data_IF_236487969767
#
_entry.id   IF_236487969767
#
_cell.length_a   1.000
_cell.length_b   1.000
_cell.length_c   1.000
_cell.angle_alpha   90.00
_cell.angle_beta   90.00
_cell.angle_gamma   90.00
#
_symmetry.space_group_name_H-M   'P 1'
#
loop_
_entity.id
_entity.type
_entity.pdbx_description
1 polymer ?
#
# COMPACT_ATOMS: atom_id res chain seq x y z
N UNK A 1 52.03 45.11 1.50
CA UNK A 1 50.62 45.89 2.03
C UNK A 1 49.59 45.71 1.43
N UNK A 2 48.41 45.37 2.23
CA UNK A 2 46.69 45.25 1.78
C UNK A 2 46.19 43.89 1.21
N UNK A 3 45.73 43.15 1.83
CA UNK A 3 44.73 42.24 1.98
C UNK A 3 43.54 42.54 1.10
N UNK A 4 43.19 41.58 0.22
CA UNK A 4 41.95 41.84 -0.19
C UNK A 4 41.09 39.96 0.18
N UNK A 5 40.36 39.79 0.69
CA UNK A 5 39.58 38.43 1.07
C UNK A 5 38.45 38.37 0.28
N UNK A 6 38.00 37.49 -0.30
CA UNK A 6 36.64 37.21 -0.81
C UNK A 6 36.90 36.15 -1.65
N UNK A 7 36.32 34.69 -0.75
CA UNK A 7 35.02 33.89 -0.85
C UNK A 7 34.66 33.51 -2.14
N UNK A 8 34.94 32.30 -2.06
CA UNK A 8 34.45 30.66 -2.61
C UNK A 8 32.60 31.12 -2.78
N UNK A 9 32.15 31.02 -3.86
CA UNK A 9 30.78 30.00 -3.90
C UNK A 9 30.93 29.42 -5.63
N UNK A 10 31.13 28.39 -5.81
CA UNK A 10 30.01 27.31 -5.00
C UNK A 10 29.32 26.33 -6.04
N UNK A 11 29.49 25.67 -6.79
CA UNK A 11 28.20 25.08 -7.96
C UNK A 11 26.66 24.89 -7.06
N UNK A 12 25.64 25.02 -7.77
CA UNK A 12 24.42 24.68 -7.81
C UNK A 12 23.91 24.05 -9.24
N UNK A 13 24.36 23.08 -9.26
CA UNK A 13 23.19 21.91 -10.18
C UNK A 13 22.17 21.48 -9.63
N UNK A 14 21.17 22.63 -10.51
CA UNK A 14 19.51 22.39 -10.32
C UNK A 14 19.31 21.07 -11.16
N UNK A 15 19.78 19.96 -10.77
CA UNK A 15 19.15 18.75 -11.15
C UNK A 15 17.17 18.48 -10.05
N UNK A 16 16.50 18.94 -11.23
CA UNK A 16 15.48 18.92 -10.83
C UNK A 16 15.11 17.42 -11.20
N UNK A 17 15.26 16.55 -10.15
CA UNK A 17 14.51 15.77 -9.26
C UNK A 17 13.63 15.50 -9.18
N UNK A 18 12.71 15.34 -10.38
CA UNK A 18 11.05 14.69 -10.01
C UNK A 18 11.18 13.92 -8.69
N UNK A 19 10.79 14.27 -7.89
CA UNK A 19 10.17 13.48 -6.66
C UNK A 19 9.33 12.59 -6.93
N UNK A 20 9.59 11.13 -6.79
CA UNK A 20 8.71 10.20 -7.75
C UNK A 20 7.37 10.04 -5.85
N UNK A 21 5.98 10.59 -6.76
CA UNK A 21 4.81 10.62 -6.15
C UNK A 21 4.66 9.69 -5.23
N UNK A 22 5.50 8.94 -4.35
CA UNK A 22 5.50 7.90 -3.71
C UNK A 22 5.02 8.46 -1.89
N UNK A 23 5.16 9.37 -1.95
CA UNK A 23 4.83 9.91 -0.61
C UNK A 23 3.39 10.19 -0.23
N UNK A 24 2.19 10.33 -0.52
CA UNK A 24 0.79 10.17 -0.49
C UNK A 24 0.24 9.00 -0.28
N UNK A 25 1.04 7.80 -0.70
CA UNK A 25 0.94 6.34 -0.58
C UNK A 25 1.09 5.75 1.21
N UNK A 26 2.37 6.59 1.13
CA UNK A 26 2.51 5.93 2.68
C UNK A 26 2.16 6.40 3.93
N UNK A 27 1.50 7.58 4.01
CA UNK A 27 0.71 7.99 5.12
C UNK A 27 -0.49 7.12 5.33
N UNK A 28 -1.32 6.49 4.69
CA UNK A 28 -2.32 5.37 4.71
C UNK A 28 -1.96 3.98 4.78
N UNK A 29 -1.08 3.58 4.29
CA UNK A 29 -0.24 2.25 4.86
C UNK A 29 -0.08 2.19 5.90
N UNK A 30 0.72 3.77 6.54
CA UNK A 30 1.17 3.46 7.84
C UNK A 30 0.24 3.48 8.93
N UNK A 31 -0.98 4.21 8.44
CA UNK A 31 -2.13 4.18 9.22
C UNK A 31 -2.60 2.62 9.71
N UNK A 32 -2.92 1.75 8.48
CA UNK A 32 -2.92 0.67 8.68
C UNK A 32 -2.17 -0.49 9.31
N UNK A 33 -1.18 -0.15 8.99
CA UNK A 33 0.14 -1.23 9.74
C UNK A 33 0.23 -0.85 11.17
N UNK A 34 0.10 0.53 11.37
CA UNK A 34 -0.13 0.95 13.22
C UNK A 34 -1.29 0.52 13.31
N UNK A 35 -2.48 0.32 13.12
CA UNK A 35 -4.00 -0.21 13.18
C UNK A 35 -3.61 -1.76 13.61
N UNK A 36 -3.42 -2.33 12.88
CA UNK A 36 -2.76 -4.22 12.91
C UNK A 36 -2.24 -4.21 14.41
N UNK A 37 -0.91 -3.52 14.42
CA UNK A 37 0.19 -3.81 15.64
C UNK A 37 -0.24 -3.38 16.60
N UNK A 38 -1.17 -2.15 17.08
CA UNK A 38 -1.80 -1.58 18.43
C UNK A 38 -2.74 -2.56 18.36
N UNK A 39 -3.78 -3.18 17.86
CA UNK A 39 -4.81 -4.18 17.76
C UNK A 39 -4.30 -5.52 18.32
N UNK A 40 -2.99 -5.91 17.98
CA UNK A 40 -2.59 -7.43 18.23
C UNK A 40 -2.03 -7.49 19.48
N UNK A 41 -1.56 -6.18 20.17
CA UNK A 41 -1.05 -6.21 21.57
C UNK A 41 0.38 -7.40 21.76
N UNK A 42 1.48 -7.09 20.67
CA UNK A 42 2.73 -7.86 20.52
C UNK A 42 3.43 -7.42 21.34
N UNK A 43 4.48 -8.20 22.01
CA UNK A 43 5.20 -7.99 21.97
C UNK A 43 6.14 -6.98 21.60
N UNK A 44 7.85 -6.65 21.76
CA UNK A 44 8.33 -5.31 20.79
C UNK A 44 9.34 -6.62 19.73
N UNK A 45 9.65 -7.61 20.60
CA UNK A 45 10.74 -8.59 19.41
C UNK A 45 9.74 -9.10 18.06
N UNK A 46 8.75 -9.70 19.11
CA UNK A 46 7.45 -9.84 17.94
C UNK A 46 7.24 -8.97 16.56
N UNK A 47 6.88 -7.68 17.27
CA UNK A 47 6.84 -6.75 15.95
C UNK A 47 7.89 -6.52 15.47
N UNK A 48 8.90 -6.33 15.82
CA UNK A 48 10.31 -6.16 14.86
C UNK A 48 10.00 -7.16 13.98
N UNK A 49 10.03 -8.24 14.08
CA UNK A 49 9.77 -9.97 13.10
C UNK A 49 8.37 -9.54 12.27
N UNK A 50 7.44 -9.21 12.77
CA UNK A 50 6.18 -9.19 12.16
C UNK A 50 5.85 -8.10 11.23
N UNK A 51 6.64 -6.81 11.72
CA UNK A 51 6.42 -5.57 10.92
C UNK A 51 6.68 -6.04 9.39
N UNK A 52 8.23 -5.75 9.25
CA UNK A 52 8.37 -6.17 7.65
C UNK A 52 6.89 -7.23 6.82
N UNK A 53 7.21 -8.31 7.32
CA UNK A 53 5.74 -9.38 6.85
C UNK A 53 4.31 -8.41 6.32
N UNK A 54 4.17 -7.51 7.39
CA UNK A 54 2.53 -7.29 7.26
C UNK A 54 2.87 -5.92 6.63
N UNK A 55 4.26 -5.04 6.21
CA UNK A 55 4.46 -4.27 5.31
C UNK A 55 4.49 -5.04 3.21
N UNK A 56 5.24 -5.91 3.63
CA UNK A 56 4.97 -7.10 2.48
C UNK A 56 3.58 -7.48 1.73
N UNK A 57 2.56 -7.40 2.84
CA UNK A 57 1.35 -7.81 2.44
C UNK A 57 0.34 -6.47 2.14
N UNK A 58 1.08 -5.33 2.61
CA UNK A 58 -0.13 -4.24 1.91
C UNK A 58 0.36 -3.79 0.77
N UNK A 59 2.01 -4.27 0.55
CA UNK A 59 2.72 -3.83 -1.10
C UNK A 59 1.88 -5.04 -1.89
N UNK A 60 1.84 -5.83 -1.84
CA UNK A 60 0.89 -7.08 -2.11
C UNK A 60 -0.19 -6.95 -2.83
N UNK A 61 -1.33 -6.60 -1.63
CA UNK A 61 -2.40 -5.92 -1.77
C UNK A 61 -2.67 -4.92 -2.85
N UNK A 62 -2.27 -3.70 -2.59
CA UNK A 62 -2.08 -2.79 -3.46
C UNK A 62 -1.70 -3.27 -4.85
N UNK A 63 -0.71 -3.76 -5.10
CA UNK A 63 -0.62 -4.42 -6.21
C UNK A 63 -1.75 -5.21 -6.86
N UNK A 64 -2.18 -6.02 -6.08
CA UNK A 64 -3.39 -6.87 -7.08
C UNK A 64 -4.68 -5.68 -6.92
N UNK A 65 -5.04 -4.80 -6.34
CA UNK A 65 -5.76 -3.50 -6.32
C UNK A 65 -5.33 -2.70 -7.73
N UNK A 66 -4.43 -2.52 -8.10
CA UNK A 66 -3.87 -1.15 -8.52
C UNK A 66 -4.82 -1.18 -10.22
N UNK A 67 -4.36 -2.27 -10.70
CA UNK A 67 -4.90 -3.02 -11.88
C UNK A 67 -6.91 -2.01 -12.46
N UNK A 68 -7.85 -2.44 -11.50
CA UNK A 68 -8.92 -2.21 -11.07
C UNK A 68 -8.86 -0.71 -10.66
N UNK A 69 -8.21 -0.38 -9.67
CA UNK A 69 -8.17 1.29 -9.50
C UNK A 69 -7.97 2.23 -10.87
N UNK A 70 -6.83 1.86 -11.47
CA UNK A 70 -6.51 2.55 -12.31
C UNK A 70 -7.90 1.69 -13.72
N UNK A 71 -8.46 1.04 -13.80
CA UNK A 71 -9.51 0.80 -14.90
C UNK A 71 -11.06 1.99 -14.07
N UNK A 72 -11.18 1.66 -13.02
CA UNK A 72 -12.25 2.74 -12.42
C UNK A 72 -12.03 4.40 -12.94
N UNK A 73 -10.81 4.94 -12.23
CA UNK A 73 -10.15 5.85 -12.61
C UNK A 73 -10.41 6.16 -13.96
N UNK A 74 -9.94 5.43 -15.04
CA UNK A 74 -10.56 5.28 -16.47
C UNK A 74 -11.73 5.85 -17.02
N UNK A 75 -13.19 5.09 -15.98
CA UNK A 75 -14.20 5.04 -16.37
C UNK A 75 -15.04 5.57 -15.66
N UNK A 76 -14.19 6.55 -14.46
CA UNK A 76 -14.81 8.06 -13.79
C UNK A 76 -16.11 8.18 -14.18
N UNK A 77 -15.98 9.23 -15.16
CA UNK A 77 -16.66 9.95 -15.63
C UNK A 77 -18.20 9.57 -16.13
N UNK A 78 -17.89 8.24 -16.94
CA UNK A 78 -18.64 7.34 -17.90
C UNK A 78 -19.66 6.75 -16.45
N UNK A 79 -18.96 6.28 -15.31
CA UNK A 79 -19.73 5.56 -14.17
C UNK A 79 -20.61 6.69 -13.22
N UNK A 80 -20.00 7.66 -13.12
CA UNK A 80 -20.82 8.94 -12.67
C UNK A 80 -22.09 9.39 -13.25
N UNK A 81 -22.11 9.45 -14.56
CA UNK A 81 -23.28 9.80 -15.26
C UNK A 81 -23.80 8.85 -16.05
N UNK A 82 -23.47 7.50 -15.40
CA UNK A 82 -24.60 6.48 -15.85
C UNK A 82 -24.39 6.13 -17.04
N UNK A 83 -23.34 6.26 -18.12
CA UNK A 83 -23.45 6.55 -19.21
C UNK A 83 -22.00 5.32 -19.73
N UNK A 84 -22.00 4.05 -18.81
CA UNK A 84 -21.02 3.33 -19.37
C UNK A 84 -21.58 1.97 -20.25
N UNK A 85 -20.78 2.02 -21.38
CA UNK A 85 -21.34 0.97 -22.45
C UNK A 85 -21.38 -0.43 -21.74
N UNK A 86 -21.55 -1.73 -22.57
CA UNK A 86 -21.90 -2.82 -22.14
C UNK A 86 -20.53 -3.39 -21.89
N UNK A 87 -19.35 -2.96 -23.07
CA UNK A 87 -18.42 -3.25 -22.97
C UNK A 87 -17.40 -2.80 -21.64
N UNK A 88 -17.56 -1.77 -21.13
CA UNK A 88 -17.21 -1.08 -20.28
C UNK A 88 -18.06 -2.15 -18.46
N UNK A 89 -19.04 -1.84 -18.82
CA UNK A 89 -19.73 -2.89 -17.80
C UNK A 89 -18.67 -4.20 -17.54
N UNK A 90 -18.77 -4.98 -18.14
CA UNK A 90 -18.11 -6.18 -18.41
C UNK A 90 -16.55 -6.15 -18.18
N UNK A 91 -16.02 -5.47 -18.88
CA UNK A 91 -14.61 -5.28 -18.29
C UNK A 91 -14.43 -4.66 -16.55
N UNK A 92 -15.19 -3.55 -16.13
CA UNK A 92 -14.96 -3.45 -14.68
C UNK A 92 -16.00 -4.46 -13.82
N UNK A 93 -16.38 -5.43 -14.44
CA UNK A 93 -17.15 -7.10 -13.77
C UNK A 93 -15.70 -7.90 -13.94
N UNK A 94 -15.11 -8.04 -14.74
CA UNK A 94 -13.82 -8.88 -15.03
C UNK A 94 -12.45 -8.66 -13.78
N UNK A 95 -12.45 -7.60 -14.25
CA UNK A 95 -11.07 -7.13 -13.18
C UNK A 95 -11.89 -6.76 -11.72
N UNK A 96 -12.96 -6.70 -11.53
CA UNK A 96 -13.52 -6.91 -9.86
C UNK A 96 -13.08 -8.75 -9.84
N UNK A 97 -13.41 -8.97 -10.50
CA UNK A 97 -13.34 -10.87 -9.43
C UNK A 97 -11.94 -11.17 -9.98
N UNK A 98 -11.27 -10.45 -10.80
CA UNK A 98 -9.53 -10.63 -10.69
C UNK A 98 -8.80 -10.37 -9.44
N UNK A 99 -9.14 -8.83 -9.42
CA UNK A 99 -8.99 -8.28 -7.80
C UNK A 99 -9.54 -9.50 -6.39
N UNK A 100 -10.19 -9.44 -6.38
CA UNK A 100 -10.90 -10.50 -5.32
C UNK A 100 -10.43 -12.05 -5.53
N UNK A 101 -10.68 -12.41 -6.54
CA UNK A 101 -9.34 -13.90 -6.44
C UNK A 101 -7.97 -13.31 -5.98
N UNK A 102 -6.90 -12.50 -6.81
CA UNK A 102 -5.97 -12.02 -6.22
C UNK A 102 -5.66 -11.53 -4.81
N UNK A 103 -6.87 -10.88 -4.40
CA UNK A 103 -7.07 -10.89 -2.77
C UNK A 103 -6.92 -12.16 -1.78
N UNK A 104 -7.27 -13.12 -2.19
CA UNK A 104 -7.41 -14.79 -1.40
C UNK A 104 -6.83 -15.17 -1.63
N UNK A 105 -6.12 -14.98 -2.96
CA UNK A 105 -4.56 -15.94 -2.98
C UNK A 105 -3.51 -14.96 -2.08
N UNK A 106 -3.24 -13.78 -2.10
CA UNK A 106 -2.48 -13.47 -1.40
C UNK A 106 -2.76 -13.39 0.09
N UNK A 107 -4.21 -13.19 0.75
CA UNK A 107 -4.68 -13.35 1.92
C UNK A 107 -4.03 -14.92 2.48
N UNK A 108 -4.52 -16.09 1.88
CA UNK A 108 -4.17 -17.49 1.75
C UNK A 108 -2.73 -17.69 2.08
N UNK A 109 -1.56 -16.90 1.37
CA UNK A 109 -0.30 -16.85 1.74
C UNK A 109 0.77 -16.34 2.50
N UNK A 110 -0.15 -15.20 2.72
CA UNK A 110 0.07 -14.42 3.69
C UNK A 110 -0.28 -14.24 5.05
N UNK A 111 -1.71 -15.73 5.05
CA UNK A 111 -1.55 -16.22 6.68
C UNK A 111 -0.44 -17.26 7.17
N UNK A 112 0.15 -17.97 6.12
CA UNK A 112 0.62 -19.48 6.20
C UNK A 112 2.07 -18.52 6.85
N UNK A 113 2.38 -16.96 5.94
CA UNK A 113 3.57 -16.64 6.88
C UNK A 113 3.26 -15.94 7.59
N UNK A 114 2.07 -15.60 8.59
CA UNK A 114 2.17 -14.74 9.19
C UNK A 114 2.39 -15.54 10.66
N UNK A 115 1.96 -16.97 10.28
CA UNK A 115 2.14 -18.17 11.41
C UNK A 115 3.29 -18.17 11.47
N UNK A 116 4.62 -17.89 10.55
CA UNK A 116 5.75 -18.48 11.36
C UNK A 116 6.48 -17.09 12.31
N UNK A 117 5.57 -16.34 12.61
CA UNK A 117 6.17 -15.20 13.57
C UNK A 117 5.41 -14.86 14.61
N UNK A 118 4.14 -14.78 14.60
CA UNK A 118 2.78 -15.46 15.58
C UNK A 118 2.56 -16.39 15.74
N UNK A 119 1.46 -16.60 16.46
CA UNK A 119 0.66 -17.81 17.20
C UNK A 119 -0.57 -17.67 15.69
N UNK A 120 -1.42 -18.94 15.62
CA UNK A 120 -1.82 -19.20 14.47
C UNK A 120 -3.53 -18.54 14.83
N UNK A 121 -3.59 -18.15 16.53
CA UNK A 121 -4.81 -17.42 16.75
C UNK A 121 -4.60 -15.54 16.45
N UNK A 122 -3.30 -14.99 16.99
CA UNK A 122 -2.37 -14.15 16.37
C UNK A 122 -2.57 -13.36 14.72
N UNK A 123 -2.57 -14.85 14.14
CA UNK A 123 -2.00 -14.65 12.43
C UNK A 123 -4.08 -14.55 12.32
N UNK A 124 -4.54 -15.38 12.70
CA UNK A 124 -5.98 -14.92 12.16
C UNK A 124 -6.61 -13.64 12.35
N UNK A 125 -6.14 -13.38 13.74
CA UNK A 125 -6.55 -12.08 13.96
C UNK A 125 -5.78 -10.97 12.81
N UNK A 126 -4.91 -11.03 12.68
CA UNK A 126 -4.29 -10.22 12.42
C UNK A 126 -4.66 -10.56 10.36
N UNK A 127 -4.81 -11.33 9.74
CA UNK A 127 -6.16 -11.06 9.03
C UNK A 127 -7.16 -10.63 8.80
N UNK A 128 -7.74 -11.04 10.13
CA UNK A 128 -9.33 -10.11 10.34
C UNK A 128 -9.40 -8.52 9.79
N UNK A 129 -8.17 -8.39 10.93
CA UNK A 129 -7.97 -6.92 11.39
C UNK A 129 -7.17 -6.12 9.56
N UNK A 130 -6.53 -7.00 8.94
CA UNK A 130 -5.94 -6.12 7.94
C UNK A 130 -7.00 -5.97 7.01
N UNK A 131 -7.88 -6.64 7.12
CA UNK A 131 -9.40 -6.31 6.37
C UNK A 131 -11.00 -5.84 6.85
N UNK A 132 -10.81 -5.32 8.37
CA UNK A 132 -11.62 -4.24 8.36
C UNK A 132 -11.62 -2.73 7.87
N UNK A 133 -12.60 -2.49 7.52
CA UNK A 133 -12.70 -1.14 7.15
C UNK A 133 -12.08 -0.42 8.70
N UNK A 134 -11.08 0.68 8.56
CA UNK A 134 -11.03 1.68 9.42
C UNK A 134 -11.87 2.13 9.53
N UNK A 135 -12.87 2.87 10.38
CA UNK A 135 -14.25 3.59 10.76
C UNK A 135 -13.41 5.62 10.78
#
# INVERSE_FOLDING_TARGET
>A
MRHHLFIVCGMLCILSMAVPSKVLCAGKQDAHISYVLKNLSLGKETVAKFRPVLVQYYQEIARVKAPRKALREKYRDAEESGKLTAKQCDELFQSKQKQEAGELEVRTRYYAKFKTVLSTQQAYEAIRLCNDKLK
#
